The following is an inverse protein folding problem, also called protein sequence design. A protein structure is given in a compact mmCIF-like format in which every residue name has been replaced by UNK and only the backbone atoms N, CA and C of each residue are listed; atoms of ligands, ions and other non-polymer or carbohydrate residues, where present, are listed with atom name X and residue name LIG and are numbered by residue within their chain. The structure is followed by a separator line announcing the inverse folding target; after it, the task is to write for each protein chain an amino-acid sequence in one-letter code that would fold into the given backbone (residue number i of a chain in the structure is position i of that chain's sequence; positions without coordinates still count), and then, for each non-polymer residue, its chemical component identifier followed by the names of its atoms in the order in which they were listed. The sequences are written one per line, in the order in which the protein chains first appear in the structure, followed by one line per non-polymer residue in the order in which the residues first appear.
data_IF_123559318062
#
_entry.id   IF_123559318062
#
_cell.length_a   1.000
_cell.length_b   1.000
_cell.length_c   1.000
_cell.angle_alpha   90.00
_cell.angle_beta   90.00
_cell.angle_gamma   90.00
#
_symmetry.space_group_name_H-M   'P 1'
#
loop_
_entity.id
_entity.type
_entity.pdbx_description
1 polymer ?
#
# COMPACT_ATOMS: atom_id res chain seq x y z
N UNK A 1 -42.91 20.94 57.65
CA UNK A 1 -41.74 20.57 56.60
C UNK A 1 -41.86 20.70 55.35
N UNK A 2 -41.73 21.32 54.18
CA UNK A 2 -42.27 21.60 52.83
C UNK A 2 -41.41 22.56 52.17
N UNK A 3 -39.83 23.22 52.70
CA UNK A 3 -39.38 23.99 52.09
C UNK A 3 -38.00 23.33 51.94
N UNK A 4 -37.60 22.63 52.50
CA UNK A 4 -35.87 21.72 53.04
C UNK A 4 -35.90 21.04 51.25
N UNK A 5 -36.44 20.43 50.92
CA UNK A 5 -36.37 19.17 49.78
C UNK A 5 -35.97 20.09 48.23
N UNK A 6 -36.72 21.46 48.51
CA UNK A 6 -36.96 22.39 46.97
C UNK A 6 -35.55 22.75 46.49
N UNK A 7 -34.99 22.63 47.70
CA UNK A 7 -33.42 23.55 47.24
C UNK A 7 -32.68 21.90 47.05
N UNK A 8 -32.54 21.34 47.75
CA UNK A 8 -31.65 19.66 47.61
C UNK A 8 -32.05 19.59 46.09
N UNK A 9 -33.13 19.43 45.34
CA UNK A 9 -33.70 18.60 44.38
C UNK A 9 -32.97 19.76 43.37
N UNK A 10 -32.90 20.64 43.24
CA UNK A 10 -32.92 22.07 42.23
C UNK A 10 -31.03 21.94 42.29
N UNK A 11 -30.48 21.93 43.54
CA UNK A 11 -29.29 21.85 43.54
C UNK A 11 -28.48 20.26 42.72
N UNK A 12 -29.45 19.33 42.79
CA UNK A 12 -29.35 17.86 41.86
C UNK A 12 -29.18 17.97 40.69
N UNK A 13 -30.13 18.49 40.20
CA UNK A 13 -30.37 18.71 39.04
C UNK A 13 -29.75 19.55 38.13
N UNK A 14 -28.91 20.79 38.94
CA UNK A 14 -28.13 21.84 38.10
C UNK A 14 -26.76 20.70 38.12
N UNK A 15 -26.09 19.94 39.31
CA UNK A 15 -25.14 19.07 39.37
C UNK A 15 -25.09 18.35 38.07
N UNK A 16 -26.18 17.29 38.62
CA UNK A 16 -26.64 16.37 36.98
C UNK A 16 -26.41 17.49 35.29
N UNK A 17 -26.67 18.45 35.00
CA UNK A 17 -26.70 19.01 34.19
C UNK A 17 -25.48 19.70 33.81
N UNK A 18 -24.33 19.79 34.60
CA UNK A 18 -22.62 20.03 34.61
C UNK A 18 -22.22 19.40 34.03
N UNK A 19 -22.62 17.88 34.58
CA UNK A 19 -21.52 17.05 34.66
C UNK A 19 -22.20 15.99 33.14
N UNK A 20 -23.55 16.17 33.05
CA UNK A 20 -23.48 15.80 31.55
C UNK A 20 -23.31 16.79 30.18
N UNK A 21 -23.05 18.73 30.54
CA UNK A 21 -22.63 19.14 29.61
C UNK A 21 -20.59 18.91 29.75
N UNK A 22 -20.36 18.63 30.96
CA UNK A 22 -18.76 18.28 30.77
C UNK A 22 -18.56 17.26 30.26
N UNK A 23 -19.32 15.88 30.12
CA UNK A 23 -19.27 14.76 29.18
C UNK A 23 -18.87 15.17 27.51
N UNK A 24 -20.06 15.62 27.14
CA UNK A 24 -21.10 16.43 25.85
C UNK A 24 -19.65 17.03 25.53
N UNK A 25 -18.73 17.73 26.17
CA UNK A 25 -17.71 18.85 25.81
C UNK A 25 -16.69 17.72 25.58
N UNK A 26 -16.33 16.63 26.83
CA UNK A 26 -14.94 15.78 26.53
C UNK A 26 -15.20 14.59 25.35
N UNK A 27 -16.34 14.43 25.38
CA UNK A 27 -16.86 13.32 24.09
C UNK A 27 -16.81 14.19 22.59
N UNK A 28 -17.21 15.61 22.51
CA UNK A 28 -16.79 16.28 21.18
C UNK A 28 -15.31 15.99 20.73
N UNK A 29 -14.65 16.80 21.87
CA UNK A 29 -13.43 17.42 22.00
C UNK A 29 -12.33 15.76 21.48
N UNK A 30 -12.64 14.52 22.37
CA UNK A 30 -11.84 13.89 22.06
C UNK A 30 -12.15 13.42 20.22
N UNK A 31 -13.59 12.99 19.64
CA UNK A 31 -14.29 13.15 18.51
C UNK A 31 -13.48 13.74 17.73
N UNK A 32 -13.28 15.13 17.62
CA UNK A 32 -12.93 15.59 17.54
C UNK A 32 -11.61 15.82 17.24
N UNK A 33 -10.94 15.61 17.81
CA UNK A 33 -9.18 15.21 17.86
C UNK A 33 -8.55 14.19 17.12
N UNK A 34 -9.22 13.31 17.69
CA UNK A 34 -9.68 11.68 16.80
C UNK A 34 -9.79 11.71 15.27
N UNK A 35 -10.65 12.22 15.08
CA UNK A 35 -11.54 12.16 13.80
C UNK A 35 -10.04 13.18 12.88
N UNK A 36 -9.02 14.22 13.19
CA UNK A 36 -8.21 15.58 12.87
C UNK A 36 -7.08 14.33 12.62
N UNK A 37 -6.82 13.80 13.99
CA UNK A 37 -5.51 13.02 14.18
C UNK A 37 -5.46 11.65 13.13
N UNK A 38 -6.63 10.76 13.10
CA UNK A 38 -6.56 9.78 12.34
C UNK A 38 -6.62 9.78 11.07
N UNK A 39 -7.38 10.73 10.43
CA UNK A 39 -7.76 11.50 9.60
C UNK A 39 -6.10 11.97 8.80
N UNK A 40 -5.33 12.80 9.19
CA UNK A 40 -3.92 13.26 9.10
C UNK A 40 -3.02 12.06 8.84
N UNK A 41 -3.19 11.89 9.60
CA UNK A 41 -1.86 10.51 10.04
C UNK A 41 -2.29 9.11 8.99
N UNK A 42 -3.44 8.36 8.68
CA UNK A 42 -3.42 7.80 7.80
C UNK A 42 -3.46 8.18 6.30
N UNK A 43 -3.96 9.41 5.50
CA UNK A 43 -3.59 9.86 4.65
C UNK A 43 -2.13 9.94 4.76
N UNK A 44 -1.47 10.73 5.39
CA UNK A 44 -0.21 10.49 5.00
C UNK A 44 0.88 9.39 4.98
N UNK A 45 0.64 8.78 6.05
CA UNK A 45 1.07 7.15 6.22
C UNK A 45 0.36 6.42 4.84
N UNK A 46 -0.52 6.28 5.05
CA UNK A 46 -1.00 4.91 4.35
C UNK A 46 -0.81 5.71 2.94
N UNK A 47 -1.12 7.05 2.26
CA UNK A 47 -0.99 7.07 0.90
C UNK A 47 0.80 7.27 0.37
N UNK A 48 1.55 7.56 1.04
CA UNK A 48 3.28 7.89 1.00
C UNK A 48 3.24 6.36 1.16
N UNK A 49 3.29 5.78 2.66
CA UNK A 49 3.81 4.22 2.47
C UNK A 49 3.05 3.20 0.95
N UNK A 50 1.94 3.43 0.98
CA UNK A 50 1.31 2.27 -0.25
C UNK A 50 2.00 2.98 -1.50
N UNK A 51 2.07 3.63 -2.16
CA UNK A 51 2.39 4.68 -3.67
C UNK A 51 3.78 4.16 -3.68
N UNK A 52 4.68 4.58 -2.68
CA UNK A 52 6.13 4.42 -2.46
C UNK A 52 6.49 2.91 -2.87
N UNK A 53 5.66 2.01 -1.68
CA UNK A 53 5.74 0.81 -1.62
C UNK A 53 4.94 -0.34 -2.60
N UNK A 54 4.06 0.00 -3.53
CA UNK A 54 3.42 -0.32 -4.27
C UNK A 54 4.34 -0.40 -5.74
N UNK A 55 4.69 0.53 -5.75
CA UNK A 55 4.95 1.32 -7.16
C UNK A 55 6.44 0.86 -7.43
N UNK A 56 7.47 0.50 -6.50
CA UNK A 56 8.68 -0.17 -6.40
C UNK A 56 8.20 -1.33 -6.49
N UNK A 57 7.51 -2.31 -5.38
CA UNK A 57 7.05 -3.90 -5.77
C UNK A 57 6.81 -4.10 -6.94
N UNK A 58 5.84 -3.35 -7.59
CA UNK A 58 5.41 -3.19 -8.29
C UNK A 58 6.09 -3.64 -10.32
N UNK A 59 6.76 -2.26 -10.00
CA UNK A 59 7.36 -2.13 -11.13
C UNK A 59 8.65 -3.16 -10.85
N UNK A 60 9.35 -3.76 -9.86
CA UNK A 60 10.60 -4.69 -9.41
C UNK A 60 9.84 -5.76 -10.23
N UNK A 61 8.88 -6.36 -9.41
CA UNK A 61 8.56 -7.72 -9.76
C UNK A 61 7.32 -7.60 -11.56
N UNK A 62 7.05 -6.74 -11.58
CA UNK A 62 6.55 -6.87 -13.28
C UNK A 62 8.04 -6.80 -14.13
N UNK A 63 8.96 -6.06 -13.99
CA UNK A 63 10.37 -6.24 -14.48
C UNK A 63 10.53 -7.46 -14.42
N UNK A 64 10.77 -8.14 -13.40
CA UNK A 64 11.32 -9.51 -13.25
C UNK A 64 11.09 -10.33 -13.83
N UNK A 65 9.47 -10.26 -14.02
CA UNK A 65 8.29 -11.43 -14.51
C UNK A 65 8.60 -11.53 -15.74
N UNK A 66 8.56 -10.18 -16.74
CA UNK A 66 8.82 -9.95 -17.89
C UNK A 66 10.23 -10.10 -18.44
N UNK A 67 11.41 -10.55 -17.56
CA UNK A 67 12.60 -10.40 -17.99
C UNK A 67 12.83 -12.63 -18.22
N UNK A 68 11.97 -12.90 -16.78
CA UNK A 68 12.21 -14.49 -17.11
C UNK A 68 11.52 -15.00 -18.16
N UNK A 69 10.06 -14.50 -18.37
CA UNK A 69 9.43 -14.84 -19.62
C UNK A 69 10.23 -15.03 -20.76
N UNK A 70 10.93 -13.92 -20.84
CA UNK A 70 11.27 -13.23 -22.03
C UNK A 70 12.73 -14.64 -22.26
N UNK A 71 13.41 -15.03 -21.35
CA UNK A 71 14.53 -15.94 -21.23
C UNK A 71 13.91 -17.18 -21.52
N UNK A 72 12.69 -17.62 -21.09
CA UNK A 72 12.11 -18.76 -21.10
C UNK A 72 12.02 -19.16 -22.84
N UNK A 73 11.34 -17.90 -23.13
CA UNK A 73 11.03 -17.85 -24.71
C UNK A 73 12.30 -18.18 -25.50
N UNK A 74 13.28 -17.46 -25.16
CA UNK A 74 14.60 -17.60 -26.09
C UNK A 74 15.61 -18.33 -26.05
N UNK A 75 14.95 -18.88 -24.70
CA UNK A 75 15.69 -20.69 -24.24
C UNK A 75 15.11 -21.63 -25.14
N UNK A 76 13.77 -21.77 -25.15
CA UNK A 76 12.85 -22.58 -26.26
C UNK A 76 13.12 -22.70 -27.21
N UNK A 77 13.12 -21.32 -27.68
CA UNK A 77 13.74 -21.03 -29.54
C UNK A 77 15.01 -21.61 -30.17
N UNK A 78 16.02 -21.21 -28.93
CA UNK A 78 17.13 -21.77 -28.94
C UNK A 78 17.52 -23.27 -29.44
N UNK A 79 17.37 -24.05 -28.13
CA UNK A 79 17.12 -25.68 -27.80
C UNK A 79 16.04 -26.17 -29.08
N UNK A 80 14.96 -25.41 -29.91
CA UNK A 80 14.57 -25.99 -31.03
C UNK A 80 15.43 -25.74 -32.50
N UNK A 81 16.63 -25.01 -32.19
CA UNK A 81 17.73 -24.97 -33.25
C UNK A 81 17.82 -23.62 -33.91
N UNK A 82 16.94 -22.61 -33.10
CA UNK A 82 16.95 -21.31 -34.04
C UNK A 82 17.54 -20.21 -34.09
N UNK A 83 18.35 -19.86 -34.88
CA UNK A 83 19.47 -19.14 -34.90
C UNK A 83 18.73 -17.61 -34.05
N UNK A 84 19.74 -17.15 -33.12
CA UNK A 84 19.97 -15.44 -32.72
C UNK A 84 19.43 -14.59 -33.33
N UNK A 85 19.68 -14.47 -34.83
CA UNK A 85 19.25 -13.74 -36.21
C UNK A 85 17.63 -14.30 -35.99
N UNK A 86 17.40 -15.19 -36.35
CA UNK A 86 15.93 -15.60 -36.63
C UNK A 86 14.91 -15.39 -35.44
N UNK A 87 15.61 -15.00 -34.54
CA UNK A 87 14.91 -15.29 -32.76
C UNK A 87 14.69 -13.02 -33.04
N UNK A 88 15.51 -13.12 -33.41
CA UNK A 88 16.05 -11.26 -33.21
C UNK A 88 14.33 -10.82 -33.82
N UNK A 89 14.68 -11.07 -35.39
CA UNK A 89 13.36 -10.84 -36.31
C UNK A 89 12.14 -11.30 -35.92
N UNK A 90 11.69 -12.78 -35.49
CA UNK A 90 10.39 -13.23 -34.96
C UNK A 90 9.50 -12.66 -33.82
N UNK A 91 10.87 -12.27 -32.75
CA UNK A 91 10.15 -11.28 -31.34
C UNK A 91 10.45 -10.08 -31.39
N UNK A 92 11.05 -9.36 -32.21
CA UNK A 92 11.41 -7.75 -32.35
C UNK A 92 12.23 -7.55 -31.18
N UNK A 93 13.00 -9.00 -30.55
CA UNK A 93 13.81 -8.58 -29.64
C UNK A 93 15.27 -8.31 -30.25
N UNK A 94 15.77 -7.06 -30.15
CA UNK A 94 16.91 -6.89 -30.60
C UNK A 94 18.51 -8.14 -29.79
N UNK A 95 19.25 -8.09 -31.56
CA UNK A 95 19.85 -9.58 -31.40
C UNK A 95 20.83 -9.53 -30.30
N UNK A 96 21.40 -8.37 -29.81
CA UNK A 96 22.49 -8.33 -28.52
C UNK A 96 21.79 -8.37 -27.22
N UNK A 97 20.42 -8.34 -27.08
CA UNK A 97 19.55 -8.98 -25.86
C UNK A 97 19.69 -10.08 -25.61
N UNK A 98 19.38 -10.91 -27.14
CA UNK A 98 19.33 -12.18 -27.60
C UNK A 98 20.59 -13.07 -26.61
N UNK A 99 21.63 -12.37 -27.76
CA UNK A 99 22.55 -12.91 -27.20
C UNK A 99 23.42 -12.83 -25.40
N UNK A 100 23.14 -12.01 -25.12
CA UNK A 100 23.07 -11.70 -23.69
C UNK A 100 22.72 -12.30 -22.80
N UNK A 101 21.30 -13.04 -23.08
CA UNK A 101 20.67 -14.18 -22.49
C UNK A 101 21.06 -15.24 -22.71
N UNK A 102 21.18 -16.17 -24.07
CA UNK A 102 21.95 -16.62 -24.47
C UNK A 102 23.06 -17.41 -23.35
N UNK A 103 24.14 -16.40 -23.48
CA UNK A 103 25.73 -16.43 -23.04
C UNK A 103 25.22 -16.46 -21.42
N UNK A 104 24.24 -15.93 -20.63
CA UNK A 104 24.41 -15.98 -19.48
C UNK A 104 23.60 -17.52 -18.90
N UNK A 105 22.47 -18.05 -19.55
CA UNK A 105 22.12 -19.36 -19.70
C UNK A 105 22.81 -20.34 -19.59
N UNK A 106 24.25 -20.17 -20.83
CA UNK A 106 25.12 -20.92 -20.48
C UNK A 106 25.81 -20.89 -19.42
N UNK A 107 26.13 -19.79 -18.63
CA UNK A 107 26.95 -19.86 -17.79
C UNK A 107 26.29 -20.21 -16.44
N UNK A 108 25.39 -20.24 -15.88
CA UNK A 108 24.34 -20.63 -15.30
C UNK A 108 24.08 -22.28 -15.14
N UNK A 109 24.71 -23.18 -16.73
CA UNK A 109 25.30 -24.77 -16.30
C UNK A 109 26.24 -25.07 -15.73
N UNK A 110 27.65 -24.32 -15.52
CA UNK A 110 28.13 -24.43 -14.82
C UNK A 110 28.30 -24.36 -13.94
#
# INVERSE_FOLDING_TARGET
MLRINNLEDILGDKMSAIDEYGERRCKKGFEKGFKKGFKKGFEKGFKKGFEKGFEKGFEKGFKKGKNDIIRKIIANMTNSGMKPEEISIKTEIDLKTIKEIINKNEQDKH
#
